data_IF_346204187816
#
_entry.id   IF_346204187816
#
_cell.length_a   1.000
_cell.length_b   1.000
_cell.length_c   1.000
_cell.angle_alpha   90.00
_cell.angle_beta   90.00
_cell.angle_gamma   90.00
#
_symmetry.space_group_name_H-M   'P 1'
#
loop_
_entity.id
_entity.type
_entity.pdbx_description
1 polymer ?
#
# COMPACT_ATOMS: atom_id res chain seq x y z
N UNK A 1 63.25 4.17 -13.57
CA UNK A 1 62.17 4.06 -12.45
C UNK A 1 60.57 4.35 -12.94
N UNK A 2 60.10 3.66 -13.70
CA UNK A 2 58.37 4.37 -14.21
C UNK A 2 57.89 3.93 -12.86
N UNK A 3 56.95 4.98 -12.39
CA UNK A 3 56.26 5.29 -11.12
C UNK A 3 54.71 4.37 -11.64
N UNK A 4 54.62 3.66 -11.40
CA UNK A 4 52.89 3.16 -11.87
C UNK A 4 51.97 4.30 -11.38
N UNK A 5 51.26 4.92 -12.11
CA UNK A 5 50.10 5.79 -12.16
C UNK A 5 48.88 4.55 -11.28
N UNK A 6 48.34 4.76 -10.03
CA UNK A 6 47.52 3.70 -9.47
C UNK A 6 46.29 4.48 -9.96
N UNK A 7 45.37 4.04 -11.09
CA UNK A 7 43.91 4.40 -11.61
C UNK A 7 43.29 4.15 -10.12
N UNK A 8 43.25 5.45 -9.37
CA UNK A 8 41.66 4.97 -8.47
C UNK A 8 40.80 5.64 -9.26
N UNK A 9 39.80 4.60 -9.40
CA UNK A 9 38.61 4.34 -10.44
C UNK A 9 37.68 4.90 -8.82
N UNK A 10 37.16 6.17 -8.73
CA UNK A 10 36.45 6.66 -7.80
C UNK A 10 34.92 5.95 -7.87
N UNK A 11 35.02 5.12 -7.68
CA UNK A 11 33.27 4.18 -7.91
C UNK A 11 32.17 5.42 -7.02
N UNK A 12 31.78 6.38 -7.91
CA UNK A 12 30.88 7.12 -7.56
C UNK A 12 29.53 6.35 -6.60
N UNK A 13 29.60 6.31 -5.21
CA UNK A 13 28.55 5.33 -5.04
C UNK A 13 27.25 5.71 -5.22
N UNK A 14 26.49 5.31 -5.70
CA UNK A 14 25.55 5.98 -6.27
C UNK A 14 24.24 5.96 -4.89
N UNK A 15 24.03 7.24 -4.67
CA UNK A 15 23.25 7.48 -3.55
C UNK A 15 21.44 6.53 -3.80
N UNK A 16 21.11 5.91 -2.79
CA UNK A 16 19.70 5.49 -2.83
C UNK A 16 19.08 6.39 -2.69
N UNK A 17 18.16 6.46 -3.77
CA UNK A 17 17.35 7.30 -3.61
C UNK A 17 15.74 7.11 -3.64
N UNK A 18 15.16 8.18 -1.96
CA UNK A 18 14.10 7.38 -1.87
C UNK A 18 13.27 8.76 -1.68
N UNK A 19 11.49 7.84 -2.22
CA UNK A 19 10.37 9.24 -2.03
C UNK A 19 9.76 8.44 -0.88
N UNK A 20 9.17 9.31 0.27
CA UNK A 20 8.27 8.90 0.91
C UNK A 20 6.82 9.79 0.51
N UNK A 21 5.73 8.23 0.65
CA UNK A 21 4.52 9.28 0.84
C UNK A 21 3.44 8.86 1.76
N UNK A 22 2.93 9.54 2.32
CA UNK A 22 2.25 9.51 3.55
C UNK A 22 1.63 10.90 3.94
N UNK A 23 0.14 10.70 3.96
CA UNK A 23 -0.71 12.29 4.26
C UNK A 23 -0.66 12.89 5.93
N UNK A 24 0.32 12.02 6.65
CA UNK A 24 0.33 12.49 7.63
C UNK A 24 1.73 13.07 7.78
N UNK A 25 2.14 14.46 8.04
CA UNK A 25 3.29 15.53 8.37
C UNK A 25 4.29 14.30 9.41
N UNK A 26 3.88 14.30 10.16
CA UNK A 26 4.62 13.48 11.91
C UNK A 26 5.31 12.37 11.80
N UNK A 27 4.20 11.43 10.37
CA UNK A 27 4.54 10.03 9.86
C UNK A 27 5.52 10.34 9.49
N UNK A 28 5.54 11.23 8.07
CA UNK A 28 6.77 11.31 7.42
C UNK A 28 7.89 12.07 7.65
N UNK A 29 7.80 12.79 8.40
CA UNK A 29 9.25 13.78 9.53
C UNK A 29 9.91 12.11 10.69
N UNK A 30 8.81 11.42 11.07
CA UNK A 30 9.58 10.10 11.83
C UNK A 30 10.65 9.22 10.87
N UNK A 31 9.62 9.02 9.77
CA UNK A 31 10.48 7.91 8.49
C UNK A 31 11.55 8.91 8.46
N UNK A 32 11.62 9.97 7.28
CA UNK A 32 12.71 10.98 7.19
C UNK A 32 14.04 10.84 8.45
N UNK A 33 13.78 11.13 9.68
CA UNK A 33 14.70 11.15 10.64
C UNK A 33 15.09 9.87 10.95
N UNK A 34 14.62 8.15 10.69
CA UNK A 34 14.97 6.81 10.61
C UNK A 34 16.31 6.83 9.24
N UNK A 35 15.71 7.47 8.56
CA UNK A 35 16.44 7.00 6.86
C UNK A 35 17.68 7.65 6.25
N UNK A 36 17.42 9.49 6.95
CA UNK A 36 18.70 10.12 6.93
C UNK A 36 20.31 10.11 7.73
N UNK A 37 19.66 8.77 8.50
CA UNK A 37 20.70 8.11 9.65
C UNK A 37 21.29 7.24 8.51
N UNK A 38 21.29 6.86 7.61
CA UNK A 38 21.65 5.48 6.64
C UNK A 38 22.71 6.52 5.94
N UNK A 39 24.14 6.26 5.86
CA UNK A 39 24.73 6.40 4.85
C UNK A 39 24.63 5.80 3.43
N UNK A 40 24.85 6.64 2.31
CA UNK A 40 24.55 6.80 0.94
C UNK A 40 23.18 6.70 0.92
N UNK A 41 22.17 7.11 1.94
CA UNK A 41 20.71 7.21 1.15
C UNK A 41 19.99 8.87 1.18
N UNK A 42 19.13 9.01 0.55
CA UNK A 42 18.88 10.18 0.34
C UNK A 42 17.40 10.43 0.18
N UNK A 43 16.40 11.13 0.86
CA UNK A 43 14.97 11.39 0.60
C UNK A 43 15.08 12.30 -0.61
N UNK A 44 14.62 11.76 -1.68
CA UNK A 44 14.86 12.82 -3.23
C UNK A 44 13.59 13.59 -3.10
N UNK A 45 12.03 13.09 -2.37
CA UNK A 45 10.96 13.81 -2.24
C UNK A 45 10.27 13.36 -1.45
N UNK A 46 9.15 13.77 -1.37
CA UNK A 46 7.75 13.89 -0.38
C UNK A 46 6.88 14.24 -0.54
N UNK A 47 5.78 13.12 -0.56
CA UNK A 47 4.41 13.59 -1.07
C UNK A 47 3.80 13.47 0.04
N UNK A 48 2.41 14.50 0.34
CA UNK A 48 1.21 13.63 0.67
C UNK A 48 0.03 13.48 0.38
N UNK A 49 0.21 13.34 -1.32
CA UNK A 49 -1.33 12.95 -2.23
C UNK A 49 -0.36 11.42 -2.73
N UNK A 50 -1.39 10.94 -3.23
CA UNK A 50 -1.18 9.86 -4.33
C UNK A 50 -0.56 10.41 -5.70
N UNK A 51 -1.86 11.85 -6.13
CA UNK A 51 -1.33 12.01 -7.48
C UNK A 51 0.26 12.85 -7.70
N UNK A 52 0.46 13.28 -6.03
CA UNK A 52 1.74 14.28 -5.53
C UNK A 52 2.95 13.18 -5.94
N UNK A 53 2.66 11.71 -5.52
CA UNK A 53 3.90 10.99 -5.88
C UNK A 53 3.85 9.88 -7.45
N UNK A 54 2.63 10.17 -7.99
CA UNK A 54 3.09 10.06 -9.49
C UNK A 54 4.44 11.21 -9.60
N UNK A 55 3.30 11.95 -9.72
CA UNK A 55 4.23 13.28 -10.41
C UNK A 55 5.62 13.21 -9.78
N UNK A 56 6.19 13.10 -8.42
CA UNK A 56 7.41 13.21 -8.13
C UNK A 56 8.37 12.02 -8.44
N UNK A 57 7.29 10.73 -8.51
CA UNK A 57 8.24 9.45 -9.18
C UNK A 57 8.65 9.36 -10.99
N UNK A 58 7.80 10.21 -11.18
CA UNK A 58 8.58 10.52 -13.14
C UNK A 58 9.49 11.68 -12.96
N UNK A 59 9.69 12.37 -11.77
CA UNK A 59 10.32 13.89 -11.94
C UNK A 59 11.56 13.32 -11.45
N UNK A 60 11.92 12.42 -10.45
CA UNK A 60 12.88 12.14 -8.98
C UNK A 60 13.59 11.00 -9.30
N UNK A 61 12.53 10.06 -10.58
CA UNK A 61 13.20 8.68 -10.43
C UNK A 61 13.75 8.04 -9.37
N UNK A 62 13.04 7.91 -7.50
CA UNK A 62 13.89 7.11 -6.89
C UNK A 62 13.81 5.18 -7.09
N UNK A 63 14.51 5.25 -6.38
CA UNK A 63 14.88 3.58 -6.64
C UNK A 63 13.89 3.03 -5.41
N UNK A 64 13.44 3.65 -4.37
CA UNK A 64 12.26 3.02 -3.72
C UNK A 64 11.82 4.17 -3.03
N UNK A 65 10.06 4.13 -3.30
CA UNK A 65 9.18 4.50 -2.67
C UNK A 65 8.83 3.72 -2.07
N UNK A 66 8.72 4.59 -0.67
CA UNK A 66 7.66 4.28 0.90
C UNK A 66 6.12 4.74 0.66
N UNK A 67 5.44 4.40 0.82
CA UNK A 67 3.90 4.55 0.45
C UNK A 67 3.07 4.26 1.77
N UNK A 68 1.96 4.94 2.20
CA UNK A 68 1.02 4.69 2.78
C UNK A 68 -0.01 4.16 2.65
N UNK A 69 -0.72 3.43 3.03
CA UNK A 69 -2.05 2.78 1.91
C UNK A 69 -3.12 3.93 1.81
N UNK A 70 -2.94 4.75 3.16
CA UNK A 70 -4.40 5.01 3.74
C UNK A 70 -3.93 6.64 3.10
N UNK A 71 -4.60 7.02 2.08
CA UNK A 71 -4.13 8.97 1.40
C UNK A 71 -6.09 8.87 1.01
N UNK A 72 -5.72 10.14 1.42
CA UNK A 72 -7.21 11.04 0.87
C UNK A 72 -7.37 11.02 -0.51
N UNK A 73 -8.40 11.26 -1.17
CA UNK A 73 -8.17 10.55 -2.90
C UNK A 73 -8.01 9.74 -3.11
N UNK A 74 -6.32 9.14 -3.83
CA UNK A 74 -6.17 8.51 -4.19
C UNK A 74 -5.51 7.48 -2.99
N UNK A 75 -5.78 5.89 -2.84
CA UNK A 75 -5.16 5.28 -2.30
C UNK A 75 -3.83 4.76 -2.84
N UNK A 76 -2.98 4.26 -1.63
CA UNK A 76 -1.38 4.00 -2.13
C UNK A 76 -1.09 3.11 -2.74
N UNK A 77 -2.68 1.73 -3.00
CA UNK A 77 -2.13 0.56 -3.56
C UNK A 77 -2.90 1.28 -4.97
N UNK A 78 -3.37 2.24 -5.60
CA UNK A 78 -3.91 2.98 -6.67
C UNK A 78 -2.70 3.43 -7.14
N UNK A 79 -2.03 4.15 -6.46
CA UNK A 79 -0.90 5.27 -6.52
C UNK A 79 0.36 3.99 -6.83
N UNK A 80 0.26 3.42 -6.23
CA UNK A 80 1.67 1.92 -6.30
C UNK A 80 0.95 1.53 -7.68
N UNK A 81 0.17 1.59 -8.43
CA UNK A 81 0.06 0.59 -9.68
C UNK A 81 0.23 1.60 -10.61
N UNK A 82 0.36 3.11 -10.34
CA UNK A 82 0.59 4.34 -11.46
C UNK A 82 2.00 4.57 -11.87
N UNK A 83 2.31 4.57 -10.98
CA UNK A 83 3.35 4.89 -10.04
C UNK A 83 4.93 3.57 -11.17
N UNK A 84 4.49 2.22 -10.72
CA UNK A 84 5.07 1.40 -11.27
C UNK A 84 4.65 0.94 -12.91
N UNK A 85 3.79 1.76 -13.54
CA UNK A 85 3.31 1.80 -14.93
C UNK A 85 4.50 2.71 -15.32
N UNK A 86 4.89 3.80 -14.46
CA UNK A 86 5.07 5.19 -15.33
C UNK A 86 7.14 4.29 -15.24
N UNK A 87 7.27 3.46 -14.23
CA UNK A 87 8.72 2.80 -14.30
C UNK A 87 8.37 1.56 -13.45
N UNK A 88 8.30 0.90 -13.76
CA UNK A 88 9.08 -0.62 -13.30
C UNK A 88 10.10 -1.05 -12.60
N UNK A 89 11.07 -0.61 -12.92
CA UNK A 89 12.49 -0.30 -11.37
C UNK A 89 12.32 -0.18 -10.16
N UNK A 90 11.22 0.89 -10.07
CA UNK A 90 10.91 1.55 -8.70
C UNK A 90 10.48 0.04 -7.97
N UNK A 91 11.48 0.07 -6.77
CA UNK A 91 10.70 -0.96 -5.83
C UNK A 91 9.83 -0.10 -4.71
N UNK A 92 8.62 -1.08 -4.48
CA UNK A 92 7.61 -0.12 -3.74
C UNK A 92 7.64 -1.10 -2.13
N UNK A 93 7.58 -0.08 -0.99
CA UNK A 93 7.36 -0.70 0.19
C UNK A 93 6.21 0.12 0.11
N UNK A 94 5.03 -0.67 0.84
CA UNK A 94 4.22 -0.21 1.63
C UNK A 94 4.04 -0.52 3.13
N UNK A 95 3.54 1.06 4.06
CA UNK A 95 3.32 1.17 4.89
C UNK A 95 1.88 1.04 5.13
N UNK A 96 1.63 0.18 6.22
CA UNK A 96 0.14 -0.03 6.51
C UNK A 96 0.14 -0.16 8.26
N UNK A 97 -1.04 0.35 8.87
CA UNK A 97 -1.82 0.23 10.21
C UNK A 97 -2.04 -1.28 10.52
N UNK A 98 -2.59 -1.92 9.74
CA UNK A 98 -3.27 -2.89 9.46
C UNK A 98 -2.78 -4.11 8.40
N UNK A 99 -2.06 -5.51 8.77
CA UNK A 99 -1.93 -6.23 7.95
C UNK A 99 -3.15 -7.43 7.84
N UNK A 100 -4.24 -7.23 7.05
CA UNK A 100 -5.11 -8.05 6.43
C UNK A 100 -4.57 -8.86 5.23
N UNK A 101 -5.15 -9.97 5.09
CA UNK A 101 -5.26 -10.85 4.01
C UNK A 101 -5.72 -9.88 2.94
N UNK A 102 -6.36 -8.89 2.51
CA UNK A 102 -7.01 -8.21 1.70
C UNK A 102 -5.91 -7.04 1.43
N UNK A 103 -5.48 -6.60 2.30
CA UNK A 103 -4.35 -5.47 2.39
C UNK A 103 -2.93 -5.78 1.69
N UNK A 104 -2.89 -7.07 2.15
CA UNK A 104 -1.17 -7.81 1.56
C UNK A 104 -1.75 -8.36 0.14
N UNK A 105 -2.71 -8.80 -0.09
CA UNK A 105 -2.80 -9.44 -1.50
C UNK A 105 -2.99 -7.92 -2.66
N UNK A 106 -3.63 -6.93 -1.78
CA UNK A 106 -4.33 -5.52 -2.55
C UNK A 106 -2.50 -5.22 -2.74
N UNK A 107 -2.07 -5.06 -2.00
CA UNK A 107 -0.42 -4.35 -2.38
C UNK A 107 0.10 -5.36 -3.54
N UNK A 108 0.56 -6.81 -3.09
CA UNK A 108 0.87 -7.66 -4.10
C UNK A 108 0.74 -7.42 -5.21
N UNK A 109 -0.54 -7.20 -5.37
CA UNK A 109 -1.52 -7.10 -6.72
C UNK A 109 -0.91 -5.92 -7.55
N UNK A 110 -0.59 -4.96 -6.78
CA UNK A 110 -0.27 -3.68 -7.23
C UNK A 110 0.96 -3.78 -7.60
N UNK A 111 1.85 -4.89 -7.20
CA UNK A 111 2.81 -4.90 -7.70
C UNK A 111 4.36 -4.35 -6.44
N UNK A 112 3.69 -3.90 -5.38
CA UNK A 112 4.35 -3.68 -4.03
C UNK A 112 5.46 -4.73 -4.01
N UNK A 113 6.37 -4.72 -3.42
CA UNK A 113 7.47 -6.23 -3.07
C UNK A 113 7.90 -5.99 -1.53
N UNK A 114 7.02 -4.81 -0.84
CA UNK A 114 7.57 -4.69 0.66
C UNK A 114 6.30 -4.21 1.04
N UNK A 115 6.12 -4.54 2.23
CA UNK A 115 5.32 -4.25 3.38
C UNK A 115 5.25 -4.98 4.92
N UNK A 116 5.11 -3.57 5.70
CA UNK A 116 5.67 -3.21 6.78
C UNK A 116 4.77 -2.46 7.54
N UNK A 117 4.38 -3.10 8.78
CA UNK A 117 3.28 -2.24 9.56
C UNK A 117 3.53 -0.76 10.16
N UNK A 118 2.85 0.76 10.07
CA UNK A 118 3.51 1.69 10.85
C UNK A 118 4.19 1.13 12.07
N UNK A 119 3.11 0.65 13.45
CA UNK A 119 3.78 0.11 14.48
C UNK A 119 5.57 -0.36 14.09
N UNK A 120 5.82 -1.39 13.35
CA UNK A 120 7.12 -1.87 13.31
C UNK A 120 7.95 -0.87 12.51
N UNK A 121 7.56 -0.08 11.85
CA UNK A 121 8.68 0.54 11.05
C UNK A 121 9.47 1.34 11.64
N UNK A 122 9.54 1.80 13.17
CA UNK A 122 10.79 1.87 13.96
C UNK A 122 12.52 0.86 13.95
N UNK A 123 11.66 -0.40 13.67
CA UNK A 123 12.64 -1.88 13.60
C UNK A 123 13.05 -2.51 12.38
N UNK A 124 11.59 -2.12 11.36
CA UNK A 124 12.00 -2.71 10.29
C UNK A 124 12.41 -2.26 8.69
N UNK A 125 11.71 -0.97 9.01
CA UNK A 125 11.63 0.40 7.88
C UNK A 125 13.47 -0.13 6.96
N UNK A 126 14.34 0.58 7.76
CA UNK A 126 15.54 0.38 7.08
C UNK A 126 16.05 -1.22 6.50
N UNK A 127 15.82 -1.87 6.81
CA UNK A 127 16.12 -3.29 6.47
C UNK A 127 15.43 -3.59 5.28
N UNK A 128 14.01 -3.26 5.50
CA UNK A 128 13.01 -3.57 4.29
C UNK A 128 13.41 -2.28 2.84
N UNK A 129 14.47 -1.46 3.47
CA UNK A 129 14.24 -0.47 2.43
C UNK A 129 15.81 -1.12 1.64
N UNK A 130 16.52 -1.20 2.56
CA UNK A 130 18.08 -2.11 2.34
C UNK A 130 17.91 -3.40 1.85
N UNK A 131 16.87 -4.11 1.47
CA UNK A 131 16.39 -5.54 1.00
C UNK A 131 15.43 -4.95 -0.23
N UNK A 132 15.17 -4.10 -0.59
CA UNK A 132 14.57 -3.52 -1.88
C UNK A 132 15.05 -3.11 -2.54
N UNK A 133 16.33 -2.50 -2.12
CA UNK A 133 17.15 -1.88 -2.80
C UNK A 133 18.09 -2.57 -3.68
N UNK A 134 17.95 -4.27 -3.30
CA UNK A 134 18.85 -5.14 -3.92
C UNK A 134 18.31 -5.69 -4.50
N UNK A 135 16.53 -5.51 -5.09
CA UNK A 135 15.48 -6.12 -5.73
C UNK A 135 15.44 -7.08 -5.12
N UNK A 136 14.94 -7.23 -3.55
CA UNK A 136 14.81 -8.81 -2.83
C UNK A 136 13.17 -7.95 -2.36
N UNK A 137 12.28 -8.87 -2.36
CA UNK A 137 10.91 -8.89 -1.99
C UNK A 137 11.50 -9.01 0.07
N UNK A 138 11.08 -7.92 0.77
CA UNK A 138 10.51 -7.42 1.89
C UNK A 138 8.98 -7.85 2.37
N UNK A 139 8.78 -9.03 3.27
CA UNK A 139 7.30 -9.07 4.11
C UNK A 139 7.47 -9.39 5.18
N UNK A 140 6.83 -8.65 6.43
CA UNK A 140 7.49 -9.14 7.70
C UNK A 140 6.14 -10.62 7.74
N UNK A 141 6.82 -11.43 8.97
CA UNK A 141 6.19 -12.40 9.13
C UNK A 141 4.64 -13.00 8.73
N UNK A 142 4.35 -12.08 9.28
CA UNK A 142 2.54 -12.33 8.84
C UNK A 142 2.19 -12.15 7.32
N UNK A 143 2.68 -10.66 7.00
CA UNK A 143 2.81 -10.99 5.53
C UNK A 143 3.00 -12.34 4.66
N UNK A 144 4.22 -12.80 5.29
CA UNK A 144 4.66 -13.69 4.13
C UNK A 144 3.87 -15.14 4.49
N UNK A 145 3.13 -15.01 5.60
CA UNK A 145 2.45 -16.41 5.34
C UNK A 145 1.16 -16.01 4.95
N UNK A 146 0.37 -15.23 4.81
CA UNK A 146 -0.48 -14.88 3.78
C UNK A 146 0.03 -15.11 2.51
N UNK A 147 1.12 -14.62 2.11
CA UNK A 147 1.59 -14.56 0.41
C UNK A 147 1.98 -16.12 0.52
N UNK A 148 2.79 -17.27 0.80
CA UNK A 148 2.55 -18.53 0.47
C UNK A 148 1.21 -19.19 0.74
N UNK A 149 0.45 -18.75 1.70
CA UNK A 149 -1.14 -19.36 1.67
C UNK A 149 -1.79 -18.98 0.30
N UNK A 150 -1.57 -17.74 -0.40
CA UNK A 150 -2.17 -17.57 -1.35
C UNK A 150 -1.61 -17.91 -2.67
N UNK A 151 -0.09 -18.41 -2.84
CA UNK A 151 0.05 -19.07 -3.82
C UNK A 151 -0.18 -20.51 -3.73
N UNK A 152 -0.23 -21.08 -2.39
CA UNK A 152 -0.34 -22.36 -2.07
C UNK A 152 -1.70 -23.21 -2.54
N UNK A 153 -2.86 -21.96 -2.71
CA UNK A 153 -4.17 -21.77 -3.08
C UNK A 153 -4.36 -20.16 -3.99
N UNK A 154 -4.60 -20.89 -5.18
CA UNK A 154 -4.84 -19.77 -6.62
C UNK A 154 -6.39 -19.93 -6.47
N UNK A 155 -6.88 -19.47 -5.39
CA UNK A 155 -8.33 -19.25 -5.61
C UNK A 155 -8.28 -17.96 -6.05
N UNK A 156 -8.92 -17.73 -7.59
CA UNK A 156 -9.38 -16.56 -8.22
C UNK A 156 -9.85 -15.44 -7.01
N UNK A 157 -9.21 -14.96 -6.17
CA UNK A 157 -10.64 -13.29 -5.83
C UNK A 157 -11.81 -13.15 -6.54
N UNK A 158 -12.87 -14.30 -6.54
CA UNK A 158 -14.12 -13.56 -6.67
C UNK A 158 -14.45 -12.93 -7.18
N UNK A 159 -13.84 -11.02 -7.72
CA UNK A 159 -14.51 -10.41 -7.50
C UNK A 159 -15.65 -10.68 -8.64
N UNK A 160 -16.40 -9.99 -7.79
CA UNK A 160 -17.91 -10.27 -8.29
C UNK A 160 -18.25 -9.55 -9.36
N UNK A 161 -19.18 -9.72 -10.76
CA UNK A 161 -19.33 -8.83 -11.68
C UNK A 161 -19.37 -7.12 -11.47
N UNK A 162 -19.30 -6.43 -10.22
CA UNK A 162 -19.53 -5.36 -10.18
C UNK A 162 -17.91 -4.92 -9.79
N UNK A 163 -16.56 -5.80 -9.09
CA UNK A 163 -15.24 -5.50 -8.86
C UNK A 163 -15.19 -5.27 -7.24
N UNK A 164 -16.45 -5.76 -6.84
CA UNK A 164 -16.07 -5.75 -4.90
C UNK A 164 -15.43 -7.24 -4.69
N UNK A 165 -14.27 -6.85 -3.65
CA UNK A 165 -13.53 -8.35 -3.10
C UNK A 165 -14.69 -8.49 -2.52
N UNK A 166 -14.33 -10.29 -1.28
CA UNK A 166 -15.36 -10.45 -0.82
C UNK A 166 -15.43 -9.68 0.19
N UNK A 167 -14.34 -8.93 1.32
CA UNK A 167 -14.43 -8.05 2.35
C UNK A 167 -15.56 -7.18 2.13
N UNK A 168 -15.79 -6.26 1.13
CA UNK A 168 -16.45 -5.16 0.25
C UNK A 168 -17.85 -5.69 0.25
N UNK A 169 -17.81 -6.92 0.19
CA UNK A 169 -19.40 -7.54 -0.60
C UNK A 169 -19.78 -7.85 0.99
N UNK A 170 -18.90 -8.45 1.71
CA UNK A 170 -19.67 -8.62 3.22
C UNK A 170 -19.85 -7.43 4.03
N UNK A 171 -19.07 -6.21 3.95
CA UNK A 171 -19.84 -4.68 4.42
C UNK A 171 -20.94 -4.39 3.82
N UNK A 172 -20.96 -4.53 2.22
CA UNK A 172 -22.21 -4.32 1.15
C UNK A 172 -23.93 -4.96 1.90
N UNK A 173 -23.43 -6.18 2.27
CA UNK A 173 -24.65 -6.90 3.17
C UNK A 173 -24.71 -6.89 4.68
N UNK A 174 -24.06 -6.19 5.12
CA UNK A 174 -24.11 -6.05 6.80
C UNK A 174 -24.69 -4.23 6.35
N UNK A 175 -24.17 -3.48 5.78
CA UNK A 175 -24.57 -2.05 5.89
C UNK A 175 -26.54 -2.70 5.22
N UNK A 176 -26.48 -3.37 3.87
CA UNK A 176 -27.97 -3.33 3.77
C UNK A 176 -29.30 -4.36 4.59
N UNK A 177 -28.41 -4.74 5.19
CA UNK A 177 -29.15 -5.68 6.48
C UNK A 177 -29.38 -5.13 7.92
N UNK A 178 -28.76 -3.10 7.56
CA UNK A 178 -29.23 -2.45 8.91
C UNK A 178 -28.15 -1.95 10.47
N UNK A 179 -26.80 -3.00 9.31
CA UNK A 179 -25.86 -2.93 11.40
C UNK A 179 -25.23 -1.54 10.88
N UNK A 180 -24.91 -0.87 11.81
CA UNK A 180 -23.99 0.15 12.52
C UNK A 180 -22.66 -0.13 11.80
N UNK A 181 -21.78 1.08 12.10
CA UNK A 181 -20.26 0.63 11.20
C UNK A 181 -19.79 0.12 12.75
N UNK A 182 -20.45 0.00 13.96
CA UNK A 182 -19.83 -0.50 15.20
C UNK A 182 -19.93 -2.11 15.08
N UNK A 183 -21.22 -2.51 14.77
CA UNK A 183 -21.86 -3.66 14.69
C UNK A 183 -21.25 -4.56 13.47
N UNK A 184 -20.81 -3.70 12.13
CA UNK A 184 -20.12 -4.41 11.42
C UNK A 184 -18.82 -4.51 11.93
N UNK A 185 -17.78 -3.66 12.24
CA UNK A 185 -16.16 -3.84 12.87
C UNK A 185 -16.52 -5.04 13.93
N UNK A 186 -17.19 -5.04 14.31
CA UNK A 186 -17.44 -6.69 15.95
C UNK A 186 -17.67 -7.02 14.82
N UNK A 187 -18.48 -7.71 13.88
CA UNK A 187 -18.33 -8.95 13.07
C UNK A 187 -17.80 -9.26 12.56
N UNK A 188 -17.22 -8.37 11.85
CA UNK A 188 -15.90 -8.39 10.75
C UNK A 188 -15.10 -8.48 11.34
N UNK A 189 -14.63 -8.44 12.98
CA UNK A 189 -13.19 -8.19 13.43
C UNK A 189 -12.25 -7.45 13.00
N UNK A 190 -12.98 -5.95 12.55
CA UNK A 190 -12.24 -5.22 12.11
C UNK A 190 -12.82 -3.35 13.06
N UNK A 191 -12.06 -2.26 12.61
CA UNK A 191 -12.84 -1.19 13.50
C UNK A 191 -13.57 -0.33 12.56
N UNK A 192 -14.16 0.16 13.43
CA UNK A 192 -15.13 0.72 13.01
C UNK A 192 -15.16 2.16 12.09
N UNK A 193 -13.46 2.55 11.85
CA UNK A 193 -13.12 3.18 10.86
C UNK A 193 -12.24 2.74 9.83
N UNK A 194 -12.23 1.77 9.69
CA UNK A 194 -12.00 0.32 8.79
C UNK A 194 -13.16 0.09 8.11
N UNK A 195 -14.61 -0.05 8.92
CA UNK A 195 -15.46 -0.07 8.10
C UNK A 195 -16.00 0.77 7.32
N UNK A 196 -15.53 1.97 7.73
CA UNK A 196 -16.03 3.50 7.32
C UNK A 196 -15.35 3.74 6.19
N UNK A 197 -13.52 2.89 5.74
CA UNK A 197 -13.09 3.17 4.45
C UNK A 197 -13.07 2.14 3.11
N UNK A 198 -13.90 0.93 4.12
CA UNK A 198 -14.64 0.12 3.28
C UNK A 198 -16.06 0.58 2.30
N UNK A 199 -16.74 1.16 3.37
CA UNK A 199 -18.05 1.62 3.05
C UNK A 199 -17.43 2.69 1.62
N UNK A 200 -17.32 3.68 1.77
CA UNK A 200 -16.45 4.81 0.89
C UNK A 200 -15.77 3.97 -0.75
N UNK A 201 -14.98 3.30 -0.31
CA UNK A 201 -14.03 2.43 -1.51
C UNK A 201 -15.42 1.85 -2.23
N UNK A 202 -16.38 0.86 -1.60
CA UNK A 202 -17.77 0.06 -2.46
C UNK A 202 -18.26 1.30 -3.11
N UNK A 203 -18.61 2.36 -2.40
CA UNK A 203 -19.14 3.69 -2.71
C UNK A 203 -18.63 4.05 -4.03
N UNK A 204 -17.43 4.37 -4.21
CA UNK A 204 -16.76 5.00 -4.96
C UNK A 204 -16.76 3.71 -6.27
N UNK A 205 -16.62 2.48 -6.13
CA UNK A 205 -16.36 1.55 -6.85
C UNK A 205 -17.81 1.83 -7.99
N UNK A 206 -18.87 1.85 -6.85
CA UNK A 206 -20.01 1.80 -7.81
C UNK A 206 -20.50 2.66 -8.42
N UNK A 207 -19.74 3.77 -7.97
CA UNK A 207 -20.81 5.52 -8.63
C UNK A 207 -22.02 5.63 -7.92
N UNK A 208 -22.19 5.02 -6.42
CA UNK A 208 -23.04 5.50 -5.86
C UNK A 208 -23.11 6.14 -5.08
N UNK A 209 -23.81 7.55 -4.46
CA UNK A 209 -24.03 8.70 -3.81
C UNK A 209 -24.49 8.36 -2.33
N UNK A 210 -25.27 7.35 -2.28
CA UNK A 210 -25.94 7.36 -0.96
C UNK A 210 -26.25 5.79 0.04
N UNK A 211 -26.19 5.69 0.85
CA UNK A 211 -26.18 4.23 1.51
C UNK A 211 -27.64 3.53 0.97
N UNK A 212 -28.90 4.45 0.79
CA UNK A 212 -29.84 3.98 0.12
C UNK A 212 -29.57 3.53 -1.20
N UNK A 213 -28.67 4.08 -1.90
CA UNK A 213 -28.59 3.70 -3.31
C UNK A 213 -27.56 2.21 -3.27
N UNK A 214 -27.10 2.24 -2.51
CA UNK A 214 -26.20 0.37 -1.60
C UNK A 214 -26.93 -0.56 -1.77
N UNK A 215 -28.45 0.06 -0.20
CA UNK A 215 -29.62 -1.25 -0.20
C UNK A 215 -30.11 -1.31 -1.55
N UNK A 216 -30.34 -0.82 -2.70
CA UNK A 216 -31.26 -0.59 -3.34
C UNK A 216 -29.99 -1.85 -4.21
N UNK A 217 -28.73 -1.62 -4.36
CA UNK A 217 -27.53 -2.15 -5.23
C UNK A 217 -27.73 -3.94 -4.84
N UNK A 218 -27.64 -3.70 -2.96
CA UNK A 218 -27.59 -5.06 -2.92
C UNK A 218 -28.74 -6.13 -3.18
N UNK A 219 -30.12 -5.29 -2.89
CA UNK A 219 -31.08 -6.11 -3.37
C UNK A 219 -31.41 -6.42 -4.89
N UNK A 220 -30.67 -5.53 -5.68
CA UNK A 220 -31.08 -5.78 -7.25
C UNK A 220 -29.97 -6.56 -7.70
N UNK A 221 -28.77 -6.93 -6.78
CA UNK A 221 -28.06 -7.89 -7.08
C UNK A 221 -28.07 -9.19 -6.77
N UNK A 222 -28.62 -9.57 -5.68
CA UNK A 222 -29.37 -10.61 -4.88
C UNK A 222 -28.33 -10.78 -3.92
N UNK A 223 -27.58 -9.87 -2.66
CA UNK A 223 -26.89 -9.88 -1.85
C UNK A 223 -27.80 -10.16 -0.96
N UNK A 224 -28.83 -9.41 -0.83
CA UNK A 224 -29.82 -9.86 0.11
C UNK A 224 -31.09 -10.28 -0.28
N UNK A 225 -32.17 -10.66 0.15
CA UNK A 225 -33.78 -10.39 0.05
C UNK A 225 -34.20 -9.36 0.72
N UNK A 226 -35.56 -8.81 -0.17
CA UNK A 226 -36.20 -7.91 0.04
C UNK A 226 -36.57 -8.18 1.39
#
# INVERSE_FOLDING_TARGET
MKVSAENTQEVSAQLLRILLVDDHDLVRQGLRSMLDTQPGWTICGEAATGLEAIELSQQLRPDVAVVDIHMPGMDGLQATREILAINPQIEVLILTLDETEEIVRGATAAGARGIVMKSDAAHELVTAVATLARHEPFYATKASKIIVQSMAHPLGASVDRAGLSKRERDVVILVAEGHSNKEIGAALSISAKTVESHRRNVMHKLGLKSTAELVRYAVRDGLIQP
#
